data_IF_116469760292
#
_entry.id   IF_116469760292
#
_cell.length_a   1.000
_cell.length_b   1.000
_cell.length_c   1.000
_cell.angle_alpha   90.00
_cell.angle_beta   90.00
_cell.angle_gamma   90.00
#
_symmetry.space_group_name_H-M   'P 1'
#
loop_
_entity.id
_entity.type
_entity.pdbx_description
1 polymer ?
#
# COMPACT_ATOMS: atom_id res chain seq x y z
N UNK A 1 -6.06 28.70 -20.77
CA UNK A 1 -6.07 27.81 -19.82
C UNK A 1 -6.87 26.38 -20.23
N UNK A 2 -6.60 25.55 -20.89
CA UNK A 2 -7.37 24.53 -21.21
C UNK A 2 -8.17 23.94 -19.66
N UNK A 3 -9.27 24.24 -19.79
CA UNK A 3 -10.24 23.25 -18.29
C UNK A 3 -9.43 22.46 -17.86
N UNK A 4 -8.98 22.28 -16.53
CA UNK A 4 -8.62 21.33 -16.04
C UNK A 4 -10.18 20.32 -16.00
N UNK A 5 -10.14 19.11 -16.81
CA UNK A 5 -11.22 18.12 -16.93
C UNK A 5 -11.02 17.72 -15.49
N UNK A 6 -12.31 18.01 -14.80
CA UNK A 6 -12.33 18.02 -13.50
C UNK A 6 -12.14 16.51 -12.98
N UNK A 7 -11.19 16.65 -11.90
CA UNK A 7 -10.53 14.91 -11.16
C UNK A 7 -12.16 13.89 -10.82
N UNK A 8 -11.91 12.83 -11.19
CA UNK A 8 -12.95 11.89 -11.16
C UNK A 8 -13.22 11.77 -9.15
N UNK A 9 -14.67 11.73 -9.44
CA UNK A 9 -15.20 12.17 -7.83
C UNK A 9 -14.38 10.49 -6.79
N UNK A 10 -13.51 10.56 -5.82
CA UNK A 10 -12.97 9.66 -5.22
C UNK A 10 -13.83 8.88 -4.83
N UNK A 11 -13.34 7.14 -5.46
CA UNK A 11 -14.26 6.14 -4.91
C UNK A 11 -14.92 5.78 -3.46
N UNK A 12 -15.46 4.86 -3.22
CA UNK A 12 -15.67 5.07 -1.65
C UNK A 12 -14.24 4.35 -0.57
N UNK A 13 -13.61 3.35 -1.53
CA UNK A 13 -12.36 3.43 -0.46
C UNK A 13 -11.10 4.35 -0.91
N UNK A 14 -11.24 5.59 -1.97
CA UNK A 14 -10.25 6.22 -1.90
C UNK A 14 -10.42 7.37 -1.01
N UNK A 15 -12.12 7.54 -1.03
CA UNK A 15 -12.52 8.64 0.08
C UNK A 15 -12.03 8.54 1.81
N UNK A 16 -12.18 7.28 1.53
CA UNK A 16 -11.60 6.48 3.44
C UNK A 16 -10.08 6.76 3.39
N UNK A 17 -9.69 6.63 2.29
CA UNK A 17 -8.27 6.46 2.50
C UNK A 17 -7.58 8.60 2.43
N UNK A 18 -8.46 9.53 1.77
CA UNK A 18 -8.35 10.91 1.79
C UNK A 18 -8.99 11.30 3.17
N UNK A 19 -9.76 10.90 4.21
CA UNK A 19 -10.59 11.06 5.19
C UNK A 19 -9.65 11.19 6.07
N UNK A 20 -8.32 9.90 6.28
CA UNK A 20 -7.28 10.07 7.24
C UNK A 20 -6.20 11.13 7.31
N UNK A 21 -5.95 11.45 8.69
CA UNK A 21 -5.16 12.28 8.69
C UNK A 21 -3.58 11.89 8.25
N UNK A 22 -2.69 12.95 8.22
CA UNK A 22 -1.46 12.34 7.39
C UNK A 22 -0.63 11.48 8.33
N UNK A 23 -0.60 11.32 9.77
CA UNK A 23 0.12 10.41 10.53
C UNK A 23 -1.01 9.13 10.50
N UNK A 24 -1.96 9.09 10.64
CA UNK A 24 -2.53 8.03 10.65
C UNK A 24 -3.24 7.28 9.16
N UNK A 25 -2.56 7.76 8.12
CA UNK A 25 -2.43 7.19 6.75
C UNK A 25 -0.73 6.48 6.63
N UNK A 26 0.04 7.41 7.17
CA UNK A 26 1.47 6.47 7.02
C UNK A 26 1.03 5.35 8.13
N UNK A 27 0.76 5.44 9.17
CA UNK A 27 1.03 4.72 10.22
C UNK A 27 -0.14 3.06 9.28
N UNK A 28 -1.40 3.52 8.93
CA UNK A 28 -1.62 2.24 7.85
C UNK A 28 -0.61 1.84 6.67
N UNK A 29 -0.09 2.92 5.96
CA UNK A 29 0.61 2.37 4.43
C UNK A 29 1.92 1.69 5.35
N UNK A 30 2.68 1.86 6.66
CA UNK A 30 3.21 1.29 7.18
C UNK A 30 2.87 0.04 7.65
N UNK A 31 1.75 -0.49 8.66
CA UNK A 31 1.29 -1.55 8.62
C UNK A 31 1.10 -2.70 7.49
N UNK A 32 0.71 -1.74 6.25
CA UNK A 32 0.92 -2.64 5.38
C UNK A 32 2.01 -3.18 4.02
N UNK A 33 2.90 -2.21 4.46
CA UNK A 33 4.21 -2.44 3.97
C UNK A 33 4.97 -3.88 4.74
N UNK A 34 5.16 -3.30 6.49
CA UNK A 34 5.74 -4.26 7.20
C UNK A 34 5.21 -5.46 7.46
N UNK A 35 3.89 -5.95 7.75
CA UNK A 35 3.54 -7.56 7.78
C UNK A 35 4.05 -8.28 7.79
N UNK A 36 5.02 -8.57 6.52
CA UNK A 36 5.94 -9.91 5.58
C UNK A 36 7.43 -9.26 6.14
N UNK A 37 7.19 -7.81 6.53
CA UNK A 37 8.71 -7.92 7.23
C UNK A 37 9.57 -7.32 6.48
N UNK A 38 9.18 -7.66 5.17
CA UNK A 38 10.19 -6.93 3.67
C UNK A 38 10.51 -5.62 3.48
N UNK A 39 9.49 -4.66 4.16
CA UNK A 39 9.31 -2.77 3.68
C UNK A 39 9.00 -2.56 5.24
N UNK A 40 10.23 -2.24 5.49
CA UNK A 40 10.30 -1.58 7.06
C UNK A 40 10.71 0.35 6.92
N UNK A 41 11.63 0.23 6.70
CA UNK A 41 12.29 2.12 6.85
C UNK A 41 12.36 2.15 5.17
N UNK A 42 12.82 1.10 4.05
CA UNK A 42 12.99 1.64 2.80
C UNK A 42 12.46 0.76 1.96
N UNK A 43 11.92 1.32 1.03
CA UNK A 43 11.53 0.42 -0.57
C UNK A 43 12.70 0.29 -1.58
N UNK A 44 13.29 -0.55 -1.05
CA UNK A 44 14.61 -1.11 -1.74
C UNK A 44 14.69 -2.17 -2.49
N UNK A 45 15.21 -2.57 -3.52
CA UNK A 45 15.58 -3.58 -4.47
C UNK A 45 15.99 -4.67 -4.07
N UNK A 46 15.64 -6.22 -4.47
CA UNK A 46 16.40 -7.04 -3.85
C UNK A 46 17.65 -7.19 -4.18
N UNK A 47 18.74 -8.20 -4.26
CA UNK A 47 19.73 -8.60 -4.87
C UNK A 47 19.25 -8.93 -6.20
N UNK A 48 18.34 -9.65 -6.67
CA UNK A 48 17.15 -10.03 -7.19
C UNK A 48 16.83 -9.03 -8.26
N UNK A 49 16.61 -7.81 -7.67
CA UNK A 49 16.14 -6.83 -8.41
C UNK A 49 17.61 -6.29 -9.08
N UNK A 50 18.40 -6.48 -8.43
CA UNK A 50 19.34 -5.08 -8.76
C UNK A 50 20.60 -6.27 -10.14
N UNK A 51 20.27 -7.29 -10.57
CA UNK A 51 20.75 -8.43 -11.34
C UNK A 51 19.66 -8.52 -12.44
N UNK A 52 18.60 -7.48 -12.70
CA UNK A 52 18.18 -7.71 -13.91
C UNK A 52 18.90 -6.73 -14.71
N UNK A 53 18.46 -7.43 -16.19
CA UNK A 53 19.14 -6.54 -17.17
C UNK A 53 18.37 -5.15 -17.77
N UNK A 54 17.30 -5.09 -17.79
CA UNK A 54 16.61 -3.88 -17.70
C UNK A 54 16.65 -2.66 -16.81
N UNK A 55 16.65 -1.14 -17.90
CA UNK A 55 16.83 -0.28 -17.29
C UNK A 55 15.45 -0.02 -16.19
N UNK A 56 14.60 -0.24 -15.97
CA UNK A 56 13.46 -0.84 -15.34
C UNK A 56 13.77 -0.69 -13.51
N UNK A 57 13.48 0.42 -12.80
CA UNK A 57 13.18 0.14 -11.31
C UNK A 57 12.67 -0.72 -10.88
N UNK A 58 13.24 -2.06 -10.04
CA UNK A 58 12.55 -3.10 -9.44
C UNK A 58 12.90 -2.97 -8.18
N UNK A 59 11.16 -2.92 -7.33
CA UNK A 59 11.46 -3.35 -5.88
C UNK A 59 10.45 -4.68 -5.60
N UNK A 60 11.29 -5.41 -4.92
CA UNK A 60 10.79 -7.16 -4.19
C UNK A 60 10.47 -7.43 -5.80
N UNK A 61 10.44 -7.63 -6.88
CA UNK A 61 9.84 -7.95 -7.83
C UNK A 61 9.50 -7.25 -8.46
N UNK A 62 8.45 -6.17 -7.84
CA UNK A 62 7.87 -5.66 -9.06
C UNK A 62 8.50 -4.31 -9.64
N UNK A 63 7.75 -3.99 -11.03
CA UNK A 63 8.51 -2.85 -11.94
C UNK A 63 7.81 -1.67 -11.68
N UNK A 64 8.64 -0.54 -12.44
CA UNK A 64 8.04 0.71 -12.16
C UNK A 64 7.36 0.92 -13.87
N UNK A 65 5.94 1.25 -13.33
CA UNK A 65 5.08 1.44 -14.21
C UNK A 65 4.25 0.06 -14.59
N UNK A 66 4.61 -0.62 -13.85
CA UNK A 66 3.87 -2.24 -14.62
C UNK A 66 2.10 -1.87 -13.85
N UNK A 67 1.31 -2.34 -14.65
CA UNK A 67 -0.28 -2.37 -14.53
C UNK A 67 -0.45 -3.59 -13.39
N UNK A 68 -1.12 -2.70 -12.10
CA UNK A 68 -2.41 -3.74 -11.48
C UNK A 68 -4.15 -3.62 -12.51
N UNK A 69 -4.41 -4.59 -12.58
CA UNK A 69 -6.05 -4.62 -12.49
C UNK A 69 -6.86 -4.27 -11.60
N UNK A 70 -8.14 -3.90 -12.47
CA UNK A 70 -8.80 -3.71 -11.68
C UNK A 70 -9.44 -4.22 -10.78
N UNK A 71 -9.37 -4.36 -9.20
CA UNK A 71 -9.68 -4.83 -8.44
C UNK A 71 -11.34 -4.90 -7.17
N UNK A 72 -11.65 -5.83 -6.72
CA UNK A 72 -12.81 -5.07 -5.59
C UNK A 72 -11.79 -4.88 -4.33
N UNK A 73 -11.76 -4.14 -3.57
CA UNK A 73 -11.70 -3.56 -2.08
C UNK A 73 -12.31 -4.04 -1.12
N UNK A 74 -12.46 -4.21 -0.30
CA UNK A 74 -13.60 -4.01 1.09
C UNK A 74 -13.18 -2.47 1.31
N UNK A 75 -14.04 -1.90 1.81
CA UNK A 75 -14.30 -0.86 2.55
C UNK A 75 -14.09 -0.88 4.10
N UNK A 76 -14.11 -0.09 4.74
CA UNK A 76 -13.96 0.01 6.39
C UNK A 76 -15.19 -0.72 7.19
N UNK A 77 -16.69 -0.61 6.33
CA UNK A 77 -17.60 -1.34 6.93
C UNK A 77 -17.82 -2.54 6.01
N UNK A 78 -16.93 -3.45 5.35
CA UNK A 78 -16.56 -4.86 5.32
C UNK A 78 -17.20 -4.62 3.83
N UNK A 79 -17.79 -3.93 3.44
CA UNK A 79 -18.49 -3.57 1.61
C UNK A 79 -17.34 -3.82 0.50
N UNK A 80 -17.64 -3.97 -0.50
CA UNK A 80 -17.32 -4.35 -1.50
C UNK A 80 -17.06 -3.14 -2.88
N UNK A 81 -15.74 -2.31 -2.36
CA UNK A 81 -16.22 -1.34 -3.89
C UNK A 81 -14.84 -2.23 -4.72
N UNK A 82 -15.54 -0.83 -6.26
CA UNK A 82 -14.47 -1.40 -7.40
C UNK A 82 -13.27 -0.41 -7.49
N UNK A 83 -12.01 -0.79 -7.42
CA UNK A 83 -10.55 0.18 -7.34
C UNK A 83 -9.90 -0.32 -8.49
N UNK A 84 -9.48 0.63 -9.68
CA UNK A 84 -9.66 0.86 -10.82
C UNK A 84 -8.19 0.27 -11.15
N UNK A 85 -7.70 -0.56 -12.66
CA UNK A 85 -6.77 -0.51 -12.59
C UNK A 85 -5.78 0.57 -12.61
N UNK A 86 -4.51 -0.13 -11.95
CA UNK A 86 -3.61 1.09 -11.36
C UNK A 86 -1.88 0.69 -11.47
N UNK A 87 -1.89 1.62 -12.49
CA UNK A 87 -0.41 1.85 -12.93
C UNK A 87 0.59 2.35 -11.79
N UNK A 88 1.75 1.32 -11.46
CA UNK A 88 2.59 1.27 -9.97
C UNK A 88 3.77 2.58 -10.58
N UNK A 89 3.68 3.11 -9.53
CA UNK A 89 4.60 4.51 -9.25
C UNK A 89 5.48 4.51 -8.14
N UNK A 90 6.61 4.12 -8.31
CA UNK A 90 7.80 4.14 -6.92
C UNK A 90 8.41 5.37 -6.58
N UNK A 91 7.86 6.67 -7.08
CA UNK A 91 8.44 7.98 -6.57
C UNK A 91 8.54 8.23 -4.97
N UNK A 92 7.81 7.40 -4.02
CA UNK A 92 7.60 7.05 -2.55
C UNK A 92 8.93 6.68 -2.30
N UNK A 93 9.46 5.50 -3.17
CA UNK A 93 11.22 5.12 -2.97
C UNK A 93 12.42 5.83 -2.70
N UNK A 94 12.14 6.95 -3.72
CA UNK A 94 13.14 7.79 -3.54
C UNK A 94 13.29 9.08 -2.74
N UNK A 95 14.41 9.54 -2.64
CA UNK A 95 14.53 10.07 -1.16
C UNK A 95 14.48 11.88 -1.79
N UNK A 96 13.52 12.70 -0.42
CA UNK A 96 13.19 13.90 -1.15
C UNK A 96 11.36 14.15 -0.93
N UNK A 97 11.21 15.07 -1.52
CA UNK A 97 9.83 15.77 -1.87
C UNK A 97 9.52 15.72 -3.26
N UNK A 98 8.39 14.54 -3.34
CA UNK A 98 8.02 14.16 -4.69
C UNK A 98 6.56 15.55 -5.01
N UNK A 99 6.74 16.28 -5.89
CA UNK A 99 5.33 16.86 -6.09
C UNK A 99 4.16 16.48 -6.47
N UNK A 100 3.78 15.38 -6.70
CA UNK A 100 2.61 14.82 -6.73
C UNK A 100 2.44 13.84 -4.94
N UNK A 101 3.27 12.50 -5.10
CA UNK A 101 3.33 12.31 -3.90
C UNK A 101 3.90 12.30 -2.43
N UNK A 102 4.10 13.42 -2.15
CA UNK A 102 4.89 14.00 -1.06
C UNK A 102 6.32 13.42 -0.96
N UNK A 103 6.22 13.67 0.66
CA UNK A 103 7.21 12.82 1.35
C UNK A 103 7.61 11.29 0.95
N UNK A 104 8.93 11.04 1.02
CA UNK A 104 9.38 9.77 0.76
C UNK A 104 9.29 9.10 1.80
N UNK A 105 8.62 7.60 1.53
CA UNK A 105 8.36 6.15 2.04
C UNK A 105 9.46 6.36 3.27
N UNK A 106 10.69 7.00 3.39
CA UNK A 106 11.84 6.66 4.66
C UNK A 106 11.55 8.16 5.40
N UNK A 107 11.21 9.14 5.00
CA UNK A 107 10.50 9.95 5.72
C UNK A 107 9.19 9.68 6.57
N UNK A 108 8.17 9.35 5.78
CA UNK A 108 7.07 8.50 6.19
C UNK A 108 7.45 8.09 7.52
N UNK A 109 8.37 7.10 7.56
CA UNK A 109 8.38 5.61 8.35
C UNK A 109 9.21 6.66 9.74
N UNK A 110 10.11 7.52 9.26
CA UNK A 110 10.81 8.28 10.00
C UNK A 110 10.02 9.22 11.44
N UNK A 111 9.10 9.60 10.66
CA UNK A 111 7.96 10.59 11.42
C UNK A 111 7.15 9.35 12.29
N UNK A 112 7.30 8.22 11.84
CA UNK A 112 6.50 7.28 12.95
C UNK A 112 7.19 7.60 13.78
N UNK A 113 8.44 6.57 13.89
CA UNK A 113 9.28 6.22 14.64
C UNK A 113 9.74 7.51 15.56
N UNK A 114 9.92 8.52 15.11
CA UNK A 114 9.76 9.80 16.16
C UNK A 114 8.39 9.64 17.14
N UNK A 115 7.61 9.63 16.41
CA UNK A 115 6.29 9.86 17.32
C UNK A 115 5.85 8.47 18.41
N UNK A 116 6.02 7.01 17.59
CA UNK A 116 5.01 6.20 18.46
C UNK A 116 6.58 5.58 18.98
N UNK A 117 7.78 5.86 18.94
CA UNK A 117 9.01 4.84 18.92
C UNK A 117 9.14 3.25 18.20
N UNK A 118 10.31 2.65 18.55
CA UNK A 118 10.00 1.02 17.95
C UNK A 118 9.44 0.15 18.49
N UNK A 119 9.26 0.55 19.82
CA UNK A 119 8.63 -0.69 20.72
C UNK A 119 6.61 -1.12 20.44
N UNK A 120 6.65 0.45 19.94
CA UNK A 120 4.64 0.69 19.90
C UNK A 120 4.74 -0.11 18.17
N UNK A 121 5.27 0.90 17.17
CA UNK A 121 5.90 0.20 15.88
C UNK A 121 5.73 -1.17 15.81
N UNK A 122 6.49 -2.20 16.27
CA UNK A 122 6.90 -3.27 16.42
C UNK A 122 5.61 -4.23 17.10
N UNK A 123 4.84 -3.40 17.97
CA UNK A 123 3.55 -3.86 18.47
C UNK A 123 2.24 -4.25 17.30
N UNK A 124 2.65 -2.92 16.84
CA UNK A 124 0.78 -2.63 15.94
C UNK A 124 1.59 -3.65 15.00
N UNK A 125 2.67 -3.60 13.95
CA UNK A 125 3.07 -4.41 13.41
C UNK A 125 2.82 -5.99 13.97
N UNK A 126 3.19 -6.44 14.99
CA UNK A 126 2.66 -7.82 15.10
C UNK A 126 1.56 -8.36 15.59
N UNK A 127 0.76 -6.88 15.58
CA UNK A 127 -0.77 -7.23 15.99
C UNK A 127 -1.54 -7.45 14.76
N UNK A 128 -0.98 -6.79 13.85
CA UNK A 128 -1.67 -6.96 12.15
C UNK A 128 -1.15 -8.48 11.41
N UNK A 129 -0.03 -8.65 11.71
CA UNK A 129 0.53 -10.07 11.82
C UNK A 129 0.05 -11.21 12.17
N UNK A 130 -0.56 -11.01 13.40
CA UNK A 130 -1.14 -12.08 14.27
C UNK A 130 -2.89 -11.77 13.75
N UNK A 131 -3.45 -10.99 12.91
CA UNK A 131 -4.74 -10.95 12.63
C UNK A 131 -4.59 -11.53 11.27
N UNK A 132 -3.94 -11.39 10.41
CA UNK A 132 -3.61 -11.91 9.38
C UNK A 132 -3.52 -12.95 9.08
N UNK A 133 -2.42 -13.92 9.62
CA UNK A 133 -2.31 -15.35 9.97
C UNK A 133 -3.55 -16.19 10.11
N UNK A 134 -4.94 -15.18 11.49
CA UNK A 134 -5.54 -15.96 11.57
C UNK A 134 -6.71 -15.67 10.81
N UNK A 135 -6.98 -14.58 9.79
CA UNK A 135 -7.85 -14.32 8.47
C UNK A 135 -7.20 -15.70 7.21
N UNK A 136 -6.11 -16.00 7.45
CA UNK A 136 -5.37 -16.51 6.13
C UNK A 136 -5.73 -18.30 6.84
N UNK A 137 -5.62 -18.72 8.12
CA UNK A 137 -5.76 -19.71 8.37
C UNK A 137 -7.19 -19.84 8.62
N UNK A 138 -8.38 -19.38 8.52
CA UNK A 138 -9.63 -19.53 8.24
C UNK A 138 -9.78 -20.16 7.19
N UNK A 139 -10.56 -21.43 8.18
CA UNK A 139 -11.40 -22.43 6.26
C UNK A 139 -12.56 -22.06 6.32
N UNK A 140 -13.44 -20.82 6.94
CA UNK A 140 -14.32 -20.63 6.55
C UNK A 140 -14.71 -20.10 5.25
N UNK A 141 -15.97 -20.07 4.37
CA UNK A 141 -15.79 -20.41 2.71
C UNK A 141 -15.50 -18.76 2.68
N UNK A 142 -14.95 -18.20 1.99
CA UNK A 142 -14.83 -16.74 1.56
C UNK A 142 -16.03 -16.48 0.63
N UNK A 143 -17.12 -15.91 0.80
CA UNK A 143 -18.34 -16.18 -0.17
C UNK A 143 -17.84 -15.16 -1.18
N UNK A 144 -16.83 -14.14 -1.07
CA UNK A 144 -16.44 -13.20 -2.00
C UNK A 144 -15.56 -14.40 -3.19
N UNK A 145 -14.71 -15.25 -2.65
CA UNK A 145 -13.89 -15.95 -3.40
C UNK A 145 -15.02 -17.09 -4.30
N UNK A 146 -15.96 -17.57 -3.54
CA UNK A 146 -16.84 -18.34 -3.95
C UNK A 146 -17.79 -17.64 -5.58
N UNK A 147 -17.46 -16.15 -5.59
CA UNK A 147 -18.48 -15.66 -7.24
C UNK A 147 -17.67 -15.48 -7.71
N UNK A 148 -15.91 -15.30 -7.30
CA UNK A 148 -15.00 -15.23 -8.70
C UNK A 148 -15.26 -16.72 -9.42
N UNK A 149 -14.81 -17.67 -8.60
CA UNK A 149 -14.92 -18.69 -9.71
C UNK A 149 -15.96 -19.39 -10.33
N UNK A 150 -17.29 -18.29 -9.83
CA UNK A 150 -18.14 -18.61 -11.15
C UNK A 150 -17.88 -17.48 -12.00
N UNK A 151 -17.51 -16.80 -12.16
CA UNK A 151 -17.37 -16.03 -13.62
C UNK A 151 -16.23 -16.47 -14.38
#
# INVERSE_FOLDING_TARGET
PPAEAGAPSPGAVEAELLALDPRAFDLLAFLVCSHHGKVRLAWHSSPADQRAVDERVRIQGLREGDELPAISLADAKGGSAPWPATRLDFAAAAVGLNPVTGRSWTERVLGLLEHHGPFALGWYEALLRAADRRASKSTAADPKLAKEVSR
#
